data_IF_641390428044
#
_entry.id   IF_641390428044
#
_cell.length_a   1.000
_cell.length_b   1.000
_cell.length_c   1.000
_cell.angle_alpha   90.00
_cell.angle_beta   90.00
_cell.angle_gamma   90.00
#
_symmetry.space_group_name_H-M   'P 1'
#
loop_
_entity.id
_entity.type
_entity.pdbx_description
1 polymer ?
#
# COMPACT_ATOMS: atom_id res chain seq x y z
N UNK A 1 2.81 6.88 -14.48
CA UNK A 1 2.17 7.16 -13.79
C UNK A 1 1.02 5.77 -13.51
N UNK A 2 0.68 5.78 -12.39
CA UNK A 2 -0.46 4.56 -12.59
C UNK A 2 -0.94 4.55 -11.14
N UNK A 3 -2.32 4.92 -11.08
CA UNK A 3 -3.21 5.39 -9.89
C UNK A 3 -3.19 3.82 -9.36
N UNK A 4 -3.18 3.38 -8.50
CA UNK A 4 -3.27 2.25 -7.58
C UNK A 4 -4.30 2.82 -6.36
N UNK A 5 -5.60 2.39 -6.04
CA UNK A 5 -6.59 2.15 -5.21
C UNK A 5 -7.41 1.65 -4.74
N UNK A 6 -8.11 1.53 -3.47
CA UNK A 6 -8.98 0.55 -2.80
C UNK A 6 -8.99 0.47 -1.21
N UNK A 7 -9.24 -0.11 -0.17
CA UNK A 7 -9.75 -0.42 0.72
C UNK A 7 -8.59 -1.58 1.50
N UNK A 8 -7.81 -0.74 2.00
CA UNK A 8 -6.62 -1.78 2.85
C UNK A 8 -7.41 -3.05 3.59
N UNK A 9 -7.69 -4.13 3.50
CA UNK A 9 -7.74 -5.01 4.02
C UNK A 9 -6.93 -5.53 4.88
N UNK A 10 -7.10 -6.45 5.97
CA UNK A 10 -6.28 -7.17 6.26
C UNK A 10 -6.48 -9.17 5.80
N UNK A 11 -6.15 -9.77 6.05
CA UNK A 11 -6.32 -11.18 5.50
C UNK A 11 -7.41 -11.80 6.22
N UNK A 12 -7.93 -11.42 7.55
CA UNK A 12 -8.87 -11.74 8.62
C UNK A 12 -10.04 -10.69 8.54
N UNK A 13 -10.00 -9.94 7.34
CA UNK A 13 -11.05 -8.72 6.55
C UNK A 13 -11.27 -7.52 7.62
N UNK A 14 -10.32 -7.50 8.35
CA UNK A 14 -10.26 -6.12 9.19
C UNK A 14 -9.59 -5.03 8.90
N UNK A 15 -10.89 -4.11 8.72
CA UNK A 15 -10.46 -2.40 8.05
C UNK A 15 -9.41 -2.03 8.60
N UNK A 16 -7.94 -1.26 7.59
CA UNK A 16 -7.07 -1.03 8.26
C UNK A 16 -7.04 0.48 8.01
N UNK A 17 -8.06 1.26 9.19
CA UNK A 17 -8.05 2.73 9.71
C UNK A 17 -7.37 3.17 9.68
N UNK A 18 -6.65 4.15 9.40
CA UNK A 18 -5.86 5.35 9.92
C UNK A 18 -4.32 4.77 10.49
N UNK A 19 -4.12 3.74 8.77
CA UNK A 19 -2.81 3.14 8.33
C UNK A 19 -2.02 3.56 7.93
N UNK A 20 -0.79 4.29 8.40
CA UNK A 20 0.62 4.71 6.99
C UNK A 20 0.82 3.57 6.03
N UNK A 21 0.75 3.35 4.95
CA UNK A 21 1.09 3.18 3.92
C UNK A 21 2.54 3.84 3.47
N UNK A 22 3.50 3.17 3.33
CA UNK A 22 4.91 3.33 2.56
C UNK A 22 4.86 2.46 1.47
N UNK A 23 5.77 3.04 0.28
CA UNK A 23 5.84 2.41 -0.86
C UNK A 23 7.43 3.17 -0.69
N UNK A 24 8.05 1.94 -1.08
CA UNK A 24 9.46 2.03 -1.10
C UNK A 24 9.89 1.82 -2.66
N UNK A 25 10.53 2.27 -4.06
CA UNK A 25 10.87 1.47 -5.07
C UNK A 25 12.19 0.73 -4.52
N UNK A 26 12.09 -0.19 -5.76
CA UNK A 26 13.49 -1.05 -4.92
C UNK A 26 14.85 -0.51 -5.37
N UNK A 27 14.89 0.67 -6.48
CA UNK A 27 16.33 1.16 -7.61
C UNK A 27 16.86 2.03 -7.10
N UNK A 28 15.67 3.61 -6.55
CA UNK A 28 16.06 4.19 -6.70
C UNK A 28 15.70 4.83 -5.37
N UNK A 29 15.18 3.78 -4.32
CA UNK A 29 14.91 4.24 -2.80
C UNK A 29 13.76 5.27 -2.72
N UNK A 30 12.99 5.74 -3.99
CA UNK A 30 12.14 6.84 -3.74
C UNK A 30 10.85 6.24 -3.10
N UNK A 31 10.42 6.68 -1.97
CA UNK A 31 9.26 6.57 -0.74
C UNK A 31 8.05 7.36 -1.15
N UNK A 32 6.89 7.19 -1.35
CA UNK A 32 5.23 7.66 -1.34
C UNK A 32 4.90 7.20 -0.08
N UNK A 33 4.16 7.67 0.67
CA UNK A 33 3.56 7.67 1.84
C UNK A 33 1.96 8.43 2.17
N UNK A 34 0.79 7.22 2.47
CA UNK A 34 -0.19 7.75 2.80
C UNK A 34 -0.20 7.57 4.21
N UNK A 35 -1.68 7.87 4.59
CA UNK A 35 -2.80 7.35 5.84
C UNK A 35 -4.01 7.46 5.32
N UNK A 36 -4.19 6.21 5.65
CA UNK A 36 -5.64 5.22 5.04
C UNK A 36 -6.85 6.32 6.04
N UNK A 37 -8.13 6.82 5.61
CA UNK A 37 -9.18 7.21 5.78
C UNK A 37 -9.68 6.12 6.96
N UNK A 38 -10.91 7.30 7.26
CA UNK A 38 -11.76 6.14 8.37
C UNK A 38 -12.50 4.79 7.68
N UNK A 39 -12.26 4.78 6.22
CA UNK A 39 -12.80 3.90 5.42
C UNK A 39 -11.90 2.77 5.39
N UNK A 40 -10.31 2.53 5.42
CA UNK A 40 -9.31 2.27 5.24
C UNK A 40 -9.21 2.66 3.39
N UNK A 41 -9.95 3.48 3.01
CA UNK A 41 -9.83 3.80 1.73
C UNK A 41 -7.91 4.31 1.42
N UNK A 42 -7.40 3.76 0.14
CA UNK A 42 -6.23 4.85 -0.13
C UNK A 42 -6.04 4.83 -1.78
N UNK A 43 -5.73 5.55 -2.41
CA UNK A 43 -5.08 6.47 -3.47
C UNK A 43 -4.36 6.98 -3.88
N UNK A 44 -3.45 6.09 -4.63
CA UNK A 44 -1.71 6.85 -4.81
C UNK A 44 -1.70 6.89 -6.73
N UNK A 45 -0.87 8.01 -6.70
CA UNK A 45 -0.21 7.59 -8.31
C UNK A 45 1.39 7.20 -8.16
N UNK A 46 1.50 6.25 -8.49
CA UNK A 46 2.73 5.38 -8.08
C UNK A 46 3.35 5.23 -9.45
N UNK A 47 4.78 5.74 -9.76
CA UNK A 47 5.56 5.65 -10.78
C UNK A 47 5.53 3.87 -11.42
N UNK A 48 5.27 3.75 -12.44
CA UNK A 48 6.05 2.30 -12.77
C UNK A 48 7.02 1.75 -12.02
N UNK A 49 7.15 0.45 -11.30
CA UNK A 49 8.68 0.01 -11.04
C UNK A 49 8.12 -1.25 -9.99
N UNK A 50 9.25 -1.78 -9.39
CA UNK A 50 8.72 -2.39 -7.84
C UNK A 50 9.29 -1.84 -7.05
N UNK A 51 8.22 -1.98 -6.11
CA UNK A 51 7.79 -1.44 -4.74
C UNK A 51 7.99 -2.46 -3.34
N UNK A 52 8.34 -1.89 -2.70
CA UNK A 52 8.54 -2.45 -1.18
C UNK A 52 7.00 -2.20 -0.66
N UNK A 53 6.51 -2.73 0.24
CA UNK A 53 4.83 -1.89 0.54
C UNK A 53 5.23 -2.22 2.25
N UNK A 54 5.33 -1.39 3.03
CA UNK A 54 4.84 -1.60 4.30
C UNK A 54 4.13 -0.61 4.85
N UNK A 55 3.52 -1.03 6.11
CA UNK A 55 2.04 -0.42 6.51
C UNK A 55 2.27 -0.31 8.03
N UNK A 56 1.93 0.69 8.66
CA UNK A 56 1.89 1.17 9.66
C UNK A 56 0.70 1.29 10.79
N UNK A 57 0.50 0.48 11.20
CA UNK A 57 -1.33 0.81 12.20
C UNK A 57 -1.16 2.15 13.62
N UNK A 58 -2.18 2.63 13.64
CA UNK A 58 -1.80 3.34 14.87
C UNK A 58 -1.08 2.37 16.11
N UNK A 59 -0.39 3.27 17.04
CA UNK A 59 0.65 2.39 17.94
C UNK A 59 0.93 1.10 18.15
N UNK A 60 1.46 1.00 16.37
CA UNK A 60 1.81 -0.25 15.85
C UNK A 60 3.55 -0.10 15.58
N UNK A 61 4.48 -0.84 15.45
CA UNK A 61 5.86 -1.05 14.83
C UNK A 61 5.27 -1.35 13.33
N UNK A 62 6.17 -0.56 12.54
CA UNK A 62 5.70 -0.63 10.52
C UNK A 62 6.58 -2.34 10.60
N UNK A 63 5.78 -2.47 9.51
CA UNK A 63 5.92 -4.00 9.25
C UNK A 63 6.12 -4.06 7.65
N UNK A 64 6.79 -4.53 6.89
CA UNK A 64 6.92 -5.11 5.73
C UNK A 64 6.04 -6.16 5.28
N UNK A 65 4.95 -5.90 3.98
CA UNK A 65 4.04 -6.68 3.70
C UNK A 65 4.57 -6.98 2.17
N UNK A 66 5.53 -6.79 1.89
CA UNK A 66 6.00 -7.56 0.37
C UNK A 66 6.78 -6.89 -0.59
N UNK A 67 6.47 -7.27 -1.92
CA UNK A 67 6.83 -6.27 -2.96
C UNK A 67 5.45 -6.55 -3.78
N UNK A 68 5.66 -5.16 -4.51
CA UNK A 68 4.21 -5.57 -5.74
C UNK A 68 5.07 -4.59 -6.95
N UNK A 69 4.84 -5.22 -8.07
CA UNK A 69 5.28 -4.78 -9.15
C UNK A 69 4.28 -3.28 -10.00
N UNK A 70 4.45 -2.35 -9.92
CA UNK A 70 3.52 -1.59 -10.80
C UNK A 70 3.45 -1.64 -11.91
N UNK A 71 2.37 -1.60 -12.68
CA UNK A 71 2.08 -1.42 -14.05
C UNK A 71 1.08 -0.86 -14.77
N UNK A 72 0.98 -0.54 -15.86
CA UNK A 72 -0.52 0.39 -16.61
C UNK A 72 -1.74 -0.56 -16.55
N UNK A 73 -1.47 -1.89 -16.25
CA UNK A 73 -2.85 -2.51 -15.87
C UNK A 73 -2.86 -3.25 -14.50
N UNK A 74 -2.54 -2.53 -13.39
CA UNK A 74 -2.35 -2.70 -11.86
C UNK A 74 -3.67 -2.89 -11.50
N UNK A 75 -4.75 -3.62 -11.07
CA UNK A 75 -5.97 -3.61 -10.35
C UNK A 75 -6.29 -3.00 -9.54
N UNK A 76 -7.21 -2.27 -9.03
CA UNK A 76 -7.66 -1.68 -7.75
C UNK A 76 -7.38 -2.83 -6.78
N UNK A 77 -7.77 -2.32 -5.45
CA UNK A 77 -7.35 -3.61 -4.40
C UNK A 77 -6.40 -4.55 -4.69
N UNK A 78 -4.73 -4.09 -5.20
CA UNK A 78 -4.16 -4.78 -5.24
C UNK A 78 -2.85 -5.38 -4.56
N UNK A 79 -3.36 -4.52 -3.06
CA UNK A 79 -2.30 -4.42 -2.12
C UNK A 79 -3.11 -5.86 -1.01
N UNK A 80 -4.58 -6.13 -1.05
CA UNK A 80 -4.93 -7.07 -0.61
C UNK A 80 -4.62 -8.28 -0.20
N UNK A 81 -3.69 -8.97 -2.06
CA UNK A 81 -3.10 -9.68 -1.84
C UNK A 81 -1.74 -9.89 -1.47
N UNK A 82 -1.37 -8.66 -0.78
CA UNK A 82 -0.25 -8.60 0.03
C UNK A 82 -0.45 -8.52 1.96
N UNK A 83 -1.16 -8.14 2.13
CA UNK A 83 -1.81 -8.33 3.36
C UNK A 83 -2.50 -9.65 3.73
N UNK A 84 -3.09 -10.08 3.12
CA UNK A 84 -3.55 -11.32 3.47
C UNK A 84 -2.92 -12.51 4.18
#
# INVERSE_FOLDING_TARGET
>A
MTIIQGTLTAGDGTLLVDTMLTLTETDTHQTLSITTGSAAGYYIDVPQGTWRVTIKRPDDTPRDVGVLAITPTTPDNTLDALIS
#
